data_IF_444456038124
#
_entry.id   IF_444456038124
#
_cell.length_a   1.000
_cell.length_b   1.000
_cell.length_c   1.000
_cell.angle_alpha   90.00
_cell.angle_beta   90.00
_cell.angle_gamma   90.00
#
_symmetry.space_group_name_H-M   'P 1'
#
loop_
_entity.id
_entity.type
_entity.pdbx_description
1 polymer ?
#
# COMPACT_ATOMS: atom_id res chain seq x y z
N UNK A 1 10.14 -10.05 -25.61
CA UNK A 1 10.09 -8.60 -25.14
C UNK A 1 10.02 -8.30 -23.69
N UNK A 2 11.04 -7.45 -22.92
CA UNK A 2 11.16 -7.44 -22.11
C UNK A 2 10.40 -6.36 -21.03
N UNK A 3 9.55 -7.00 -20.66
CA UNK A 3 8.60 -6.06 -19.00
C UNK A 3 9.23 -6.34 -18.20
N UNK A 4 9.27 -5.11 -17.24
CA UNK A 4 9.75 -5.12 -15.52
C UNK A 4 8.90 -6.07 -15.00
N UNK A 5 7.81 -6.15 -15.61
CA UNK A 5 6.48 -6.92 -14.06
C UNK A 5 6.15 -8.04 -14.58
N UNK A 6 6.30 -9.09 -13.96
CA UNK A 6 5.42 -10.45 -14.39
C UNK A 6 4.10 -10.29 -15.09
N UNK A 7 3.34 -9.44 -13.91
CA UNK A 7 2.15 -9.83 -13.49
C UNK A 7 1.52 -8.67 -14.20
N UNK A 8 0.47 -8.61 -15.45
CA UNK A 8 -0.06 -6.98 -15.73
C UNK A 8 -1.41 -7.28 -15.96
N UNK A 9 -2.46 -6.67 -15.23
CA UNK A 9 -4.16 -6.68 -14.74
C UNK A 9 -4.55 -5.86 -16.14
N UNK A 10 -5.40 -6.06 -16.48
CA UNK A 10 -6.75 -5.56 -17.11
C UNK A 10 -7.38 -4.56 -16.36
N UNK A 11 -8.15 -3.57 -16.90
CA UNK A 11 -8.71 -2.74 -16.02
C UNK A 11 -9.59 -3.15 -15.04
N UNK A 12 -10.69 -4.49 -15.56
CA UNK A 12 -11.73 -4.96 -14.87
C UNK A 12 -11.02 -5.84 -13.82
N UNK A 13 -9.42 -6.42 -13.85
CA UNK A 13 -8.75 -7.51 -13.03
C UNK A 13 -8.67 -6.53 -11.72
N UNK A 14 -8.02 -5.13 -12.35
CA UNK A 14 -7.44 -4.40 -11.14
C UNK A 14 -8.64 -3.96 -10.38
N UNK A 15 -9.63 -3.31 -11.10
CA UNK A 15 -11.35 -2.72 -10.10
C UNK A 15 -11.37 -4.17 -9.35
N UNK A 16 -11.34 -4.86 -9.66
CA UNK A 16 -11.87 -6.44 -8.87
C UNK A 16 -10.73 -6.51 -7.45
N UNK A 17 -9.35 -5.86 -7.47
CA UNK A 17 -8.81 -5.95 -6.17
C UNK A 17 -9.15 -4.60 -5.43
N UNK A 18 -9.47 -3.59 -6.03
CA UNK A 18 -9.62 -2.20 -4.64
C UNK A 18 -10.77 -2.75 -3.56
N UNK A 19 -11.33 -3.86 -3.38
CA UNK A 19 -12.04 -3.50 -1.78
C UNK A 19 -10.78 -4.48 -1.16
N UNK A 20 -9.85 -5.31 -1.59
CA UNK A 20 -8.84 -5.95 -1.02
C UNK A 20 -8.00 -4.89 -0.49
N UNK A 21 -7.27 -3.96 -1.50
CA UNK A 21 -6.51 -3.02 -1.09
C UNK A 21 -7.08 -2.21 -0.32
N UNK A 22 -8.07 -1.23 -0.25
CA UNK A 22 -8.97 -0.78 0.82
C UNK A 22 -8.45 -0.91 2.19
N UNK A 23 -9.34 -2.05 2.25
CA UNK A 23 -8.93 -3.29 3.60
C UNK A 23 -7.48 -3.06 4.34
N UNK A 24 -6.90 -3.51 3.11
CA UNK A 24 -5.14 -3.37 3.74
C UNK A 24 -4.54 -2.11 4.09
N UNK A 25 -5.10 -0.69 3.17
CA UNK A 25 -4.91 0.34 3.69
C UNK A 25 -5.10 0.54 5.19
N UNK A 26 -6.78 0.26 5.41
CA UNK A 26 -7.14 0.29 6.72
C UNK A 26 -6.37 -0.08 7.58
N UNK A 27 -5.91 -1.26 7.37
CA UNK A 27 -5.31 -2.73 8.34
C UNK A 27 -4.03 -1.61 8.92
N UNK A 28 -3.46 -1.03 7.36
CA UNK A 28 -2.06 -0.87 7.86
C UNK A 28 -2.51 0.49 8.56
N UNK A 29 -3.19 1.86 8.85
CA UNK A 29 -3.17 2.49 9.06
C UNK A 29 -3.68 2.18 10.49
N UNK A 30 -4.69 1.82 11.18
CA UNK A 30 -5.07 1.19 11.97
C UNK A 30 -3.57 0.73 13.01
N UNK A 31 -3.27 -0.43 12.52
CA UNK A 31 -1.90 -0.90 13.04
C UNK A 31 -0.74 0.82 13.36
N UNK A 32 -0.08 1.47 12.62
CA UNK A 32 0.40 2.33 12.03
C UNK A 32 -0.16 3.06 13.22
N UNK A 33 -1.25 3.66 13.68
CA UNK A 33 -1.90 4.06 14.90
C UNK A 33 -1.07 3.15 16.59
N UNK A 34 -1.53 2.16 16.41
CA UNK A 34 -0.81 1.12 17.76
C UNK A 34 0.89 1.34 17.95
N UNK A 35 1.11 1.49 16.66
CA UNK A 35 2.42 1.41 17.04
C UNK A 35 2.71 3.05 17.52
N UNK A 36 2.34 3.56 16.92
CA UNK A 36 2.73 5.95 17.32
C UNK A 36 2.67 5.81 18.78
N UNK A 37 1.61 5.23 19.05
CA UNK A 37 0.67 5.24 20.30
C UNK A 37 2.08 4.24 21.36
N UNK A 38 2.72 3.51 21.16
CA UNK A 38 3.53 2.98 21.75
C UNK A 38 4.84 3.84 21.96
N UNK A 39 5.02 4.23 20.41
CA UNK A 39 6.35 5.05 20.83
C UNK A 39 6.12 6.37 21.80
N UNK A 40 5.07 7.22 20.93
CA UNK A 40 5.00 8.45 22.16
C UNK A 40 4.53 8.67 23.27
N UNK A 41 4.23 7.35 24.05
CA UNK A 41 2.80 7.18 25.31
C UNK A 41 3.98 6.02 25.84
N UNK A 42 4.46 4.63 25.43
CA UNK A 42 4.63 3.57 26.25
C UNK A 42 6.41 4.02 26.10
N UNK A 43 6.90 3.73 25.15
CA UNK A 43 8.13 3.91 25.15
C UNK A 43 9.14 4.41 26.08
N UNK A 44 8.72 5.82 26.45
CA UNK A 44 9.65 7.21 27.17
C UNK A 44 9.17 6.44 28.49
N UNK A 45 8.11 5.92 28.64
CA UNK A 45 7.70 5.00 30.67
C UNK A 45 8.73 3.89 30.53
N UNK A 46 8.96 3.24 30.17
CA UNK A 46 9.79 2.03 29.62
C UNK A 46 11.21 2.48 29.80
N UNK A 47 11.36 3.43 29.25
CA UNK A 47 13.29 4.15 29.19
C UNK A 47 13.32 4.36 30.44
N UNK A 48 12.19 5.14 31.43
CA UNK A 48 12.40 5.81 32.98
C UNK A 48 12.05 4.75 33.58
N UNK A 49 12.58 3.31 33.69
CA UNK A 49 12.47 2.10 34.49
C UNK A 49 10.86 1.72 35.16
N UNK A 50 9.72 2.19 34.09
CA UNK A 50 8.27 1.75 34.80
C UNK A 50 8.24 0.62 34.09
N UNK A 51 7.72 -0.83 34.74
CA UNK A 51 7.97 -1.75 34.07
C UNK A 51 6.16 -2.08 33.73
N UNK A 52 5.88 -1.85 32.61
CA UNK A 52 4.41 -1.79 31.96
C UNK A 52 4.60 -3.72 31.23
N UNK A 53 5.41 -4.55 31.75
CA UNK A 53 5.07 -5.83 31.34
C UNK A 53 5.75 -6.37 30.50
N UNK A 54 5.25 -7.45 29.48
CA UNK A 54 5.64 -8.02 28.26
C UNK A 54 4.55 -7.46 27.43
N UNK A 55 2.95 -7.31 27.62
CA UNK A 55 1.93 -7.18 26.73
C UNK A 55 2.49 -6.46 25.58
N UNK A 56 2.83 -4.90 25.86
CA UNK A 56 2.73 -3.74 24.97
C UNK A 56 3.86 -3.87 24.01
N UNK A 57 5.21 -3.99 24.45
CA UNK A 57 6.04 -4.76 23.66
C UNK A 57 6.04 -5.68 22.96
N UNK A 58 5.30 -7.04 23.18
CA UNK A 58 4.82 -8.11 21.99
C UNK A 58 4.12 -7.72 21.78
N UNK A 59 3.07 -6.74 21.50
CA UNK A 59 1.47 -6.45 20.80
C UNK A 59 2.49 -5.31 19.66
N UNK A 60 3.49 -4.76 19.84
CA UNK A 60 3.97 -3.80 19.11
C UNK A 60 4.45 -4.79 18.15
N UNK A 61 5.23 -5.32 18.45
CA UNK A 61 6.23 -6.41 17.25
C UNK A 61 4.72 -7.11 16.37
N UNK A 62 4.31 -7.97 17.23
CA UNK A 62 3.29 -8.32 16.53
C UNK A 62 2.59 -7.56 15.43
N UNK A 63 2.18 -5.98 15.59
CA UNK A 63 1.80 -5.05 14.69
C UNK A 63 3.29 -4.87 13.86
N UNK A 64 3.94 -4.76 13.99
CA UNK A 64 5.06 -4.45 12.78
C UNK A 64 5.09 -5.35 11.83
N UNK A 65 4.92 -7.03 12.56
CA UNK A 65 5.06 -8.11 11.53
C UNK A 65 3.90 -8.40 10.85
N UNK A 66 2.76 -7.88 11.19
CA UNK A 66 1.46 -7.66 10.66
C UNK A 66 1.50 -6.61 9.43
N UNK A 67 1.98 -5.61 9.59
CA UNK A 67 2.32 -4.60 8.26
C UNK A 67 3.24 -4.53 7.72
N UNK A 68 4.54 -5.73 7.74
CA UNK A 68 4.89 -5.86 6.91
C UNK A 68 4.56 -7.27 6.05
N UNK A 69 3.84 -7.80 6.39
CA UNK A 69 2.89 -9.20 6.00
C UNK A 69 1.93 -8.55 4.75
N UNK A 70 1.54 -7.51 5.12
CA UNK A 70 0.72 -6.71 4.09
C UNK A 70 1.33 -6.37 2.96
N UNK A 71 2.76 -5.49 3.59
CA UNK A 71 3.49 -4.96 2.30
C UNK A 71 3.87 -5.85 1.35
N UNK A 72 4.13 -7.08 1.86
CA UNK A 72 4.50 -8.61 1.10
C UNK A 72 3.43 -8.98 0.11
N UNK A 73 2.13 -8.87 0.80
CA UNK A 73 0.44 -8.73 -0.23
C UNK A 73 0.77 -8.22 -1.08
N UNK A 74 1.41 -6.88 -1.29
CA UNK A 74 1.42 -5.42 -2.48
C UNK A 74 2.48 -6.21 -3.49
N UNK A 75 3.58 -6.53 -2.89
CA UNK A 75 4.73 -6.48 -3.63
C UNK A 75 4.65 -8.36 -4.29
N UNK A 76 4.09 -9.22 -3.65
CA UNK A 76 3.67 -10.72 -4.63
C UNK A 76 2.73 -10.31 -5.57
N UNK A 77 1.72 -9.15 -5.67
CA UNK A 77 1.46 -9.04 -6.83
C UNK A 77 1.56 -7.70 -8.01
N UNK A 78 3.02 -7.87 -7.52
CA UNK A 78 3.53 -6.35 -8.13
C UNK A 78 3.20 -5.20 -8.32
N UNK A 79 1.89 -4.92 -7.44
CA UNK A 79 1.37 -3.60 -7.07
C UNK A 79 2.46 -2.63 -6.33
N UNK A 80 2.76 -1.70 -6.69
CA UNK A 80 3.60 -0.35 -6.22
C UNK A 80 3.11 0.66 -5.46
N UNK A 81 3.25 0.62 -4.48
CA UNK A 81 2.46 1.37 -3.39
C UNK A 81 3.56 2.64 -3.60
N UNK A 82 3.17 3.87 -3.93
CA UNK A 82 3.58 5.18 -4.47
C UNK A 82 3.65 6.33 -3.00
N UNK A 83 2.96 5.87 -2.20
CA UNK A 83 2.35 6.88 -1.20
C UNK A 83 1.91 6.13 -0.18
N UNK A 84 2.21 5.52 0.53
CA UNK A 84 1.23 4.52 2.03
C UNK A 84 0.39 5.97 2.41
N UNK A 85 0.76 6.78 3.35
CA UNK A 85 -0.26 7.71 3.61
C UNK A 85 -1.71 7.94 2.84
N UNK A 86 -1.26 8.36 1.18
CA UNK A 86 -2.56 8.49 0.43
C UNK A 86 -2.97 7.15 0.14
N UNK A 87 -2.42 6.12 0.17
CA UNK A 87 -2.98 5.04 -0.14
C UNK A 87 -2.92 4.87 -1.92
N UNK A 88 -1.78 6.04 -2.39
CA UNK A 88 -1.62 5.91 -3.89
C UNK A 88 -0.78 4.69 -3.90
N UNK A 89 -1.40 3.92 -5.22
CA UNK A 89 -0.48 2.57 -6.03
C UNK A 89 -0.68 2.98 -7.61
N UNK A 90 -0.01 2.29 -7.82
CA UNK A 90 0.36 1.85 -9.56
C UNK A 90 0.57 0.42 -9.80
N UNK A 91 -0.50 -0.34 -10.61
CA UNK A 91 -1.38 -1.43 -10.62
C UNK A 91 -0.56 -1.29 -12.11
N UNK A 92 0.72 -2.43 -12.13
CA UNK A 92 1.26 -3.14 -13.91
C UNK A 92 -0.12 -3.40 -15.02
N UNK A 93 0.12 -2.85 -16.06
CA UNK A 93 -0.78 -2.85 -17.02
C UNK A 93 -0.63 -2.93 -18.00
N UNK A 94 -0.67 -3.42 -19.24
CA UNK A 94 -0.32 -3.37 -20.96
C UNK A 94 -1.17 -2.22 -21.10
N UNK A 95 -0.98 -1.54 -22.10
CA UNK A 95 -1.89 -0.35 -23.04
C UNK A 95 -0.90 -0.32 -24.35
N UNK A 96 -1.83 -0.67 -25.33
CA UNK A 96 -1.05 -1.60 -27.05
C UNK A 96 0.65 -2.07 -26.93
N UNK A 97 0.18 -3.11 -25.55
CA UNK A 97 1.85 -4.08 -25.39
C UNK A 97 2.47 -3.12 -24.85
N UNK A 98 2.40 -1.80 -24.56
CA UNK A 98 2.91 -1.06 -23.11
C UNK A 98 3.21 -1.05 -22.02
N UNK A 99 4.24 -1.38 -21.33
CA UNK A 99 3.61 -1.16 -19.98
C UNK A 99 3.62 -0.27 -19.27
N UNK A 100 2.59 -0.21 -18.48
CA UNK A 100 2.55 1.08 -17.84
C UNK A 100 1.56 0.77 -16.90
N UNK A 101 1.63 1.79 -15.60
CA UNK A 101 0.46 1.52 -14.26
C UNK A 101 -0.70 2.37 -14.46
N UNK A 102 -1.85 1.39 -14.19
CA UNK A 102 -3.01 1.98 -13.62
C UNK A 102 -2.60 2.56 -12.68
N UNK A 103 -3.04 3.69 -12.13
CA UNK A 103 -3.19 4.99 -11.17
C UNK A 103 -4.19 4.88 -9.75
N UNK A 104 -4.53 4.53 -8.85
CA UNK A 104 -5.60 4.50 -7.89
C UNK A 104 -4.98 5.13 -6.68
N UNK A 105 -5.74 5.80 -6.17
CA UNK A 105 -6.17 6.73 -4.58
C UNK A 105 -6.75 5.79 -4.02
N UNK A 106 -7.16 5.20 -2.85
CA UNK A 106 -7.69 4.80 -1.46
C UNK A 106 -9.52 5.79 -1.83
N UNK A 107 -9.07 6.91 -1.75
CA UNK A 107 -10.58 7.72 -2.06
C UNK A 107 -11.06 7.50 -2.90
N UNK A 108 -10.65 7.10 -4.32
CA UNK A 108 -11.34 7.00 -5.66
C UNK A 108 -12.20 5.65 -5.43
N UNK A 109 -13.08 6.23 -5.97
CA UNK A 109 -14.56 4.26 -5.84
C UNK A 109 -13.31 3.94 -7.31
N UNK A 110 -13.16 4.53 -8.36
CA UNK A 110 -12.68 3.53 -9.22
C UNK A 110 -10.73 3.77 -9.88
N UNK A 111 -10.50 2.77 -10.94
CA UNK A 111 -9.39 3.30 -11.41
C UNK A 111 -10.07 4.32 -12.76
N UNK A 112 -9.35 5.32 -12.81
CA UNK A 112 -9.62 6.09 -14.27
C UNK A 112 -8.37 6.98 -15.05
N UNK A 113 -6.96 6.79 -14.00
CA UNK A 113 -6.43 7.46 -14.86
C UNK A 113 -4.70 5.99 -15.44
N UNK A 114 -4.12 6.09 -15.67
CA UNK A 114 -2.95 5.75 -15.77
C UNK A 114 -1.49 6.60 -16.25
N UNK A 115 -0.57 6.17 -16.09
CA UNK A 115 0.64 6.69 -16.66
C UNK A 115 1.85 5.70 -16.71
N UNK A 116 2.71 6.17 -17.77
CA UNK A 116 4.09 5.59 -18.39
C UNK A 116 4.69 4.95 -16.85
N UNK A 117 5.45 4.05 -17.34
CA UNK A 117 6.26 3.54 -15.78
C UNK A 117 7.53 4.12 -15.23
N UNK A 118 7.70 4.96 -16.37
CA UNK A 118 9.09 6.22 -16.40
C UNK A 118 8.70 8.05 -16.11
N UNK A 119 7.37 7.91 -15.46
CA UNK A 119 7.10 8.64 -15.21
C UNK A 119 6.11 9.03 -13.68
N UNK A 120 5.49 9.51 -13.80
CA UNK A 120 4.81 10.15 -12.14
C UNK A 120 3.34 9.85 -12.10
N UNK A 121 2.50 9.91 -10.74
CA UNK A 121 1.26 10.16 -10.81
C UNK A 121 0.94 11.79 -11.48
N UNK A 122 1.68 12.81 -11.59
CA UNK A 122 1.51 14.11 -12.36
C UNK A 122 1.47 14.23 -13.55
N UNK A 123 2.05 13.16 -14.30
CA UNK A 123 1.58 12.36 -15.64
C UNK A 123 0.02 11.73 -15.93
N UNK A 124 -0.27 11.75 -15.17
CA UNK A 124 -1.36 10.53 -15.59
C UNK A 124 -2.57 10.99 -16.69
N UNK A 125 -3.31 10.43 -17.28
CA UNK A 125 -3.69 10.28 -18.64
C UNK A 125 -5.49 9.57 -18.32
N UNK A 126 -6.31 10.56 -18.80
CA UNK A 126 -7.48 9.16 -18.04
C UNK A 126 -7.90 7.94 -18.94
N UNK A 127 -8.43 6.95 -18.72
CA UNK A 127 -8.23 5.29 -19.37
C UNK A 127 -9.33 6.09 -20.52
N UNK A 128 -10.66 6.92 -20.26
CA UNK A 128 -11.34 7.29 -21.31
C UNK A 128 -11.40 9.22 -21.19
N UNK A 129 -11.38 8.78 -22.78
CA UNK A 129 -11.68 10.47 -23.41
C UNK A 129 -13.03 10.74 -23.29
#
# INVERSE_FOLDING_TARGET
>A
MDYQYTKHYSVEEACDLLPALRNWFEEIDALTDRIREFDEFLAPRMDQGEDLGGTAPNQMIRDMARVHAILGDFHERDIQIMDLQKGLVGIPALLDEREVFLCWERTQPDITHWHPLNTGYADRKPLWS
#
